data_IF_000148019023
#
_entry.id   IF_000148019023
#
_cell.length_a   1.000
_cell.length_b   1.000
_cell.length_c   1.000
_cell.angle_alpha   90.00
_cell.angle_beta   90.00
_cell.angle_gamma   90.00
#
_symmetry.space_group_name_H-M   'P 1'
#
loop_
_entity.id
_entity.type
_entity.pdbx_description
1 polymer ?
#
# COMPACT_ATOMS: atom_id res chain seq x y z
N UNK A 1 17.74 -2.80 3.57
CA UNK A 1 17.49 -1.13 3.85
C UNK A 1 17.01 -1.20 5.06
N UNK A 2 16.70 0.29 5.67
CA UNK A 2 16.00 0.51 7.27
C UNK A 2 14.48 0.32 6.69
N UNK A 3 13.81 -0.26 7.24
CA UNK A 3 12.24 -0.16 6.86
C UNK A 3 11.60 1.27 7.51
N UNK A 4 12.79 1.78 8.33
CA UNK A 4 12.09 3.34 9.10
C UNK A 4 12.26 4.31 8.02
N UNK A 5 13.41 3.87 7.11
CA UNK A 5 14.13 5.10 6.33
C UNK A 5 13.02 4.48 5.00
N UNK A 6 12.28 3.85 4.38
CA UNK A 6 11.69 3.41 3.67
C UNK A 6 9.90 4.26 3.66
N UNK A 7 9.29 3.94 5.04
CA UNK A 7 8.35 4.26 5.30
C UNK A 7 8.09 6.17 5.39
N UNK A 8 9.35 6.42 5.68
CA UNK A 8 9.27 8.08 5.63
C UNK A 8 9.17 8.61 4.24
N UNK A 9 9.57 8.07 3.18
CA UNK A 9 9.31 8.48 1.80
C UNK A 9 7.75 8.46 1.52
N UNK A 10 6.90 7.95 2.08
CA UNK A 10 5.71 7.67 1.76
C UNK A 10 5.27 9.08 1.88
N UNK A 11 5.69 10.04 2.71
CA UNK A 11 5.20 11.21 3.00
C UNK A 11 5.38 11.93 1.95
N UNK A 12 6.11 11.63 0.96
CA UNK A 12 6.12 12.68 -0.56
C UNK A 12 5.19 11.91 -1.50
N UNK A 13 4.76 12.56 -2.06
CA UNK A 13 2.78 12.05 -2.88
C UNK A 13 3.51 11.23 -4.10
N UNK A 14 3.31 10.28 -4.11
CA UNK A 14 3.80 9.70 -5.46
C UNK A 14 4.37 9.85 -6.91
N UNK A 15 3.56 10.88 -6.96
CA UNK A 15 3.60 12.10 -8.07
C UNK A 15 4.96 12.66 -8.43
N UNK A 16 5.53 13.28 -7.33
CA UNK A 16 6.92 13.53 -7.03
C UNK A 16 7.66 12.75 -6.88
N UNK A 17 7.63 11.51 -6.04
CA UNK A 17 8.37 10.77 -5.81
C UNK A 17 9.56 9.98 -7.14
N UNK A 18 10.99 10.01 -7.37
CA UNK A 18 12.27 9.34 -8.06
C UNK A 18 12.69 8.31 -7.12
N UNK A 19 12.60 7.30 -7.65
CA UNK A 19 13.17 6.12 -7.48
C UNK A 19 14.65 6.29 -7.97
N UNK A 20 15.85 7.05 -7.41
CA UNK A 20 16.62 6.92 -7.65
C UNK A 20 17.21 6.36 -6.61
N UNK A 21 16.75 5.89 -5.20
CA UNK A 21 17.80 5.00 -4.23
C UNK A 21 16.68 4.39 -3.62
N UNK A 22 15.35 4.02 -3.62
CA UNK A 22 14.59 2.82 -3.55
C UNK A 22 13.28 2.92 -4.46
N UNK A 23 13.16 1.16 -4.94
CA UNK A 23 12.11 1.10 -5.96
C UNK A 23 10.67 1.77 -4.99
N UNK A 24 9.95 2.28 -5.72
CA UNK A 24 8.30 2.50 -5.46
C UNK A 24 7.79 1.49 -3.93
N UNK A 25 7.96 -0.11 -4.95
CA UNK A 25 7.21 -1.12 -4.99
C UNK A 25 7.97 -1.60 -3.29
N UNK A 26 9.14 -1.06 -3.04
CA UNK A 26 9.96 -1.59 -1.13
C UNK A 26 9.39 -0.24 -0.24
N UNK A 27 9.02 0.58 -0.86
CA UNK A 27 8.68 1.83 0.37
C UNK A 27 7.08 1.66 0.46
N UNK A 28 6.16 0.99 -0.33
CA UNK A 28 4.63 0.86 -0.08
C UNK A 28 4.67 -0.79 0.24
N UNK A 29 5.63 -1.46 0.32
CA UNK A 29 5.69 -2.92 1.55
C UNK A 29 5.81 -2.64 2.66
N UNK A 30 6.69 -1.86 2.62
CA UNK A 30 7.15 -1.43 3.95
C UNK A 30 6.48 -0.15 4.82
N UNK A 31 5.51 0.41 4.36
CA UNK A 31 4.12 1.11 4.68
C UNK A 31 2.83 0.42 5.14
N UNK A 32 2.63 -0.69 4.27
CA UNK A 32 1.87 -1.81 4.28
C UNK A 32 1.96 -2.83 5.34
N UNK A 33 3.53 -3.18 5.71
CA UNK A 33 3.82 -4.06 6.46
C UNK A 33 4.17 -3.21 7.81
N UNK A 34 3.74 -2.29 7.99
CA UNK A 34 4.36 -1.76 9.25
C UNK A 34 3.32 -1.75 10.46
N UNK A 35 4.06 -2.30 11.59
CA UNK A 35 3.34 -2.67 12.70
C UNK A 35 1.94 -1.52 12.86
N UNK A 36 1.25 -2.31 12.89
CA UNK A 36 -0.29 -1.13 13.04
C UNK A 36 0.06 -0.54 14.34
N UNK A 37 0.06 -1.43 16.04
CA UNK A 37 -0.06 -0.93 17.09
C UNK A 37 0.69 0.40 17.22
N UNK A 38 1.72 0.65 16.56
CA UNK A 38 2.67 1.67 16.66
C UNK A 38 2.17 3.13 15.88
N UNK A 39 1.69 2.87 15.33
CA UNK A 39 1.02 4.30 14.51
C UNK A 39 -0.40 4.79 14.02
N UNK A 40 -1.19 3.76 14.22
CA UNK A 40 -2.74 3.51 14.05
C UNK A 40 -3.67 3.81 12.70
N UNK A 41 -2.10 3.08 11.53
CA UNK A 41 -2.60 2.51 10.43
C UNK A 41 -1.91 3.80 9.61
N UNK A 42 -1.65 4.92 10.33
CA UNK A 42 -1.05 6.02 9.26
C UNK A 42 -0.05 5.75 7.82
N UNK A 43 0.84 4.62 8.35
CA UNK A 43 2.10 4.49 7.39
C UNK A 43 0.85 3.46 5.94
N UNK A 44 0.40 2.41 6.59
CA UNK A 44 -0.98 1.62 6.03
C UNK A 44 -1.52 2.94 4.55
N UNK A 45 -2.05 3.98 5.75
CA UNK A 45 -2.59 4.60 4.77
C UNK A 45 -1.94 5.82 3.55
N UNK A 46 -0.82 5.91 3.92
CA UNK A 46 0.12 6.51 2.69
C UNK A 46 0.16 5.87 1.83
N UNK A 47 0.68 4.36 1.97
CA UNK A 47 0.52 3.07 1.32
C UNK A 47 0.05 2.93 0.44
N UNK A 48 -1.71 2.68 0.61
CA UNK A 48 -2.65 2.84 0.09
C UNK A 48 -2.86 3.79 -0.87
N UNK A 49 -2.55 5.30 -0.43
CA UNK A 49 -2.69 6.65 -1.57
C UNK A 49 -1.66 6.57 -2.39
N UNK A 50 -0.44 5.98 -2.61
CA UNK A 50 0.21 6.04 -3.51
C UNK A 50 -0.11 4.70 -4.57
N UNK A 51 -0.78 4.05 -3.71
CA UNK A 51 -1.66 3.13 -4.96
C UNK A 51 -2.95 3.87 -5.60
N UNK A 52 -3.49 4.34 -5.14
CA UNK A 52 -4.53 4.99 -5.44
C UNK A 52 -3.85 6.42 -6.35
N UNK A 53 -3.03 6.71 -6.25
CA UNK A 53 -2.42 7.95 -7.38
C UNK A 53 -1.55 7.02 -8.69
N UNK A 54 -1.49 5.04 -8.35
CA UNK A 54 -1.34 4.63 -9.70
C UNK A 54 0.15 4.29 -9.22
N UNK A 55 0.69 3.95 -8.39
CA UNK A 55 1.96 2.97 -8.18
C UNK A 55 1.02 2.21 -8.86
N UNK A 56 2.01 0.75 -9.49
CA UNK A 56 1.99 -0.49 -9.41
C UNK A 56 1.81 -1.51 -8.32
N UNK A 57 1.17 -2.24 -8.55
CA UNK A 57 0.85 -3.26 -7.07
C UNK A 57 0.89 -4.75 -7.80
N UNK A 58 1.46 -5.54 -7.11
CA UNK A 58 1.83 -6.93 -6.98
C UNK A 58 1.31 -8.06 -5.89
N UNK A 59 1.27 -9.00 -6.87
CA UNK A 59 0.55 -10.32 -5.48
C UNK A 59 1.04 -10.15 -3.99
N UNK A 60 2.22 -10.07 -3.67
CA UNK A 60 2.63 -9.90 -2.57
C UNK A 60 2.09 -8.37 -1.58
N UNK A 61 1.45 -7.50 -2.11
CA UNK A 61 0.75 -5.97 -1.57
C UNK A 61 -0.54 -6.43 -1.66
N UNK A 62 -1.00 -7.25 -2.12
CA UNK A 62 -2.20 -7.75 -2.36
C UNK A 62 -2.60 -8.49 -1.03
N UNK A 63 -1.51 -9.31 -0.23
CA UNK A 63 -2.18 -10.09 0.96
C UNK A 63 -2.19 -9.01 1.81
N UNK A 64 -0.76 -8.41 1.83
CA UNK A 64 -0.70 -7.10 2.70
C UNK A 64 -2.24 -6.45 2.97
N UNK A 65 -2.72 -5.77 1.62
CA UNK A 65 -4.26 -5.12 1.54
C UNK A 65 -5.40 -5.83 2.01
N UNK A 66 -5.01 -7.38 1.74
CA UNK A 66 -6.53 -8.06 2.30
C UNK A 66 -6.15 -8.14 4.06
N UNK A 67 -4.94 -7.97 4.23
CA UNK A 67 -5.05 -7.95 5.88
C UNK A 67 -5.62 -6.34 6.28
N UNK A 68 -5.29 -5.93 5.96
CA UNK A 68 -5.52 -4.01 6.11
C UNK A 68 -6.82 -4.16 6.12
N UNK A 69 -7.72 -4.84 5.11
CA UNK A 69 -8.98 -4.74 4.68
C UNK A 69 -9.65 -5.39 5.41
N UNK A 70 -9.19 -5.94 6.47
CA UNK A 70 -10.16 -7.08 7.90
C UNK A 70 -9.46 -6.31 8.98
N UNK A 71 -8.78 -5.88 9.11
CA UNK A 71 -7.93 -4.95 10.58
C UNK A 71 -9.07 -4.22 11.31
N UNK A 72 -9.64 -4.86 12.30
CA UNK A 72 -10.85 -4.20 12.85
C UNK A 72 -9.92 -2.99 13.35
N UNK A 73 -8.64 -3.05 13.91
CA UNK A 73 -8.16 -1.34 14.57
C UNK A 73 -7.45 -0.46 14.12
N UNK A 74 -8.10 -0.37 12.15
CA UNK A 74 -7.52 0.34 11.26
C UNK A 74 -9.09 1.22 11.34
N UNK A 75 -8.89 2.29 10.77
CA UNK A 75 -9.86 2.87 9.99
C UNK A 75 -10.70 2.46 9.16
N UNK A 76 -12.22 2.37 9.29
CA UNK A 76 -13.07 1.84 8.49
C UNK A 76 -12.69 2.47 6.61
N UNK A 77 -12.58 3.60 6.71
CA UNK A 77 -11.87 4.67 5.49
C UNK A 77 -10.96 3.86 4.50
N UNK A 78 -9.68 3.37 5.72
CA UNK A 78 -8.67 2.66 5.16
C UNK A 78 -8.90 1.50 4.70
N UNK A 79 -9.80 0.57 5.41
CA UNK A 79 -10.17 -1.29 5.74
C UNK A 79 -10.85 -0.50 4.12
N UNK A 80 -11.90 -0.07 3.70
CA UNK A 80 -12.68 0.17 2.88
C UNK A 80 -11.81 0.21 1.40
N UNK A 81 -10.54 1.47 1.20
CA UNK A 81 -9.92 1.57 0.30
C UNK A 81 -8.89 0.29 -0.12
N UNK A 82 -8.41 -0.50 1.12
CA UNK A 82 -7.79 -1.52 0.77
C UNK A 82 -8.73 -2.55 0.07
N UNK A 83 -9.67 -2.25 0.20
CA UNK A 83 -11.05 -3.61 -0.16
C UNK A 83 -11.03 -3.11 -1.39
N UNK A 84 -11.24 -2.28 -2.35
CA UNK A 84 -11.02 -1.64 -3.61
C UNK A 84 -10.59 -1.99 -4.53
N UNK A 85 -8.92 -2.42 -3.94
CA UNK A 85 -7.74 -2.03 -4.43
C UNK A 85 -7.58 -3.35 -4.50
N UNK A 86 -7.96 -4.48 -4.17
CA UNK A 86 -7.80 -5.99 -4.09
C UNK A 86 -8.64 -6.49 -4.54
N UNK A 87 -10.16 -5.65 -4.96
CA UNK A 87 -10.72 -5.96 -6.23
C UNK A 87 -10.89 -5.34 -7.49
N UNK A 88 -10.12 -4.75 -7.54
CA UNK A 88 -9.80 -4.02 -8.67
C UNK A 88 -8.76 -4.88 -9.74
N UNK A 89 -7.53 -5.07 -8.84
CA UNK A 89 -6.26 -5.72 -9.17
C UNK A 89 -7.24 -7.58 -9.41
N UNK A 90 -8.20 -8.00 -8.43
CA UNK A 90 -8.44 -9.58 -9.11
C UNK A 90 -9.02 -9.48 -10.58
N UNK A 91 -9.71 -8.29 -10.88
CA UNK A 91 -10.53 -7.79 -12.11
C UNK A 91 -9.85 -7.80 -12.83
N UNK A 92 -8.48 -7.06 -13.13
CA UNK A 92 -7.57 -6.60 -14.14
C UNK A 92 -6.96 -8.06 -14.34
N UNK A 93 -6.73 -8.53 -13.23
CA UNK A 93 -6.06 -10.11 -13.46
C UNK A 93 -6.96 -11.00 -14.31
N UNK A 94 -7.73 -10.95 -14.04
CA UNK A 94 -8.71 -11.98 -14.96
C UNK A 94 -9.17 -11.41 -16.72
N UNK A 95 -8.72 -10.36 -16.49
CA UNK A 95 -9.16 -9.16 -17.67
C UNK A 95 -7.91 -9.46 -19.17
N UNK A 96 -6.59 -10.03 -18.31
CA UNK A 96 -5.72 -9.88 -18.93
C UNK A 96 -5.31 -11.67 -19.62
N UNK A 97 -6.37 -12.39 -19.09
CA UNK A 97 -6.24 -13.52 -19.95
C UNK A 97 -7.45 -14.37 -20.98
N UNK A 98 -7.84 -12.83 -21.61
CA UNK A 98 -9.05 -13.23 -22.63
C UNK A 98 -8.79 -12.37 -23.85
#
# INVERSE_FOLDING_TARGET
>A
MDQRALVVRLQTPFADYRANDAAARDVILAGLSWPTDTSAGYWQGLAVEWIEHGASIDAEMVEFLNVIATTEKLSQELRHKARRIVRRWRSDEHTFWR
#
